data_IF_910950315462
#
_entry.id   IF_910950315462
#
_cell.length_a   1.000
_cell.length_b   1.000
_cell.length_c   1.000
_cell.angle_alpha   90.00
_cell.angle_beta   90.00
_cell.angle_gamma   90.00
#
_symmetry.space_group_name_H-M   'P 1'
#
loop_
_entity.id
_entity.type
_entity.pdbx_description
1 polymer ?
#
# COMPACT_ATOMS: atom_id res chain seq x y z
N UNK A 1 -7.05 -48.80 8.70
CA UNK A 1 -7.83 -47.14 8.48
C UNK A 1 -7.26 -46.61 9.25
N UNK A 2 -6.82 -45.22 8.03
CA UNK A 2 -6.01 -44.38 9.20
C UNK A 2 -6.21 -43.23 7.99
N UNK A 3 -7.79 -42.98 8.15
CA UNK A 3 -8.42 -41.99 7.45
C UNK A 3 -8.03 -40.26 8.23
N UNK A 4 -7.87 -40.52 9.20
CA UNK A 4 -6.89 -38.98 9.89
C UNK A 4 -5.48 -38.57 9.24
N UNK A 5 -4.70 -39.46 9.27
CA UNK A 5 -3.40 -39.21 8.65
C UNK A 5 -3.36 -38.83 6.99
N UNK A 6 -4.38 -38.97 6.43
CA UNK A 6 -4.75 -38.33 5.00
C UNK A 6 -5.32 -36.72 4.76
N UNK A 7 -5.90 -36.42 6.09
CA UNK A 7 -6.61 -35.44 6.24
C UNK A 7 -5.50 -34.03 6.80
N UNK A 8 -4.61 -34.55 7.44
CA UNK A 8 -3.57 -33.90 8.64
C UNK A 8 -2.31 -33.89 7.93
N UNK A 9 -1.96 -34.36 7.03
CA UNK A 9 -0.62 -34.74 5.98
C UNK A 9 -0.14 -33.45 5.35
N UNK A 10 -0.87 -32.47 5.59
CA UNK A 10 -0.37 -30.69 4.61
C UNK A 10 0.37 -29.97 5.64
N UNK A 11 1.61 -30.42 5.99
CA UNK A 11 2.90 -29.77 6.76
C UNK A 11 3.26 -28.94 5.22
N UNK A 12 3.12 -28.60 4.09
CA UNK A 12 3.55 -28.16 3.37
C UNK A 12 3.11 -26.78 2.62
N UNK A 13 1.46 -26.61 3.14
CA UNK A 13 0.66 -25.57 2.72
C UNK A 13 1.18 -24.01 3.25
N UNK A 14 1.80 -24.04 4.74
CA UNK A 14 1.57 -23.12 5.57
C UNK A 14 2.94 -22.54 5.00
N UNK A 15 4.00 -22.91 5.15
CA UNK A 15 5.29 -22.25 4.62
C UNK A 15 5.24 -21.51 3.22
N UNK A 16 4.83 -22.26 2.74
CA UNK A 16 4.60 -21.78 1.09
C UNK A 16 3.74 -20.08 1.02
N UNK A 17 2.84 -19.88 2.21
CA UNK A 17 1.67 -18.63 2.15
C UNK A 17 2.61 -17.65 2.58
N UNK A 18 3.50 -17.99 3.50
CA UNK A 18 4.33 -16.90 4.73
C UNK A 18 5.32 -16.27 3.49
N UNK A 19 5.69 -16.94 2.27
CA UNK A 19 6.85 -16.99 1.78
C UNK A 19 6.57 -15.68 0.78
N UNK A 20 5.60 -16.33 -0.51
CA UNK A 20 5.20 -15.51 -1.31
C UNK A 20 5.07 -13.85 -1.48
N UNK A 21 4.17 -13.60 -0.21
CA UNK A 21 3.69 -11.70 -0.38
C UNK A 21 4.99 -11.32 0.16
N UNK A 22 5.51 -11.81 1.36
CA UNK A 22 7.00 -10.25 2.23
C UNK A 22 8.12 -10.95 1.43
N UNK A 23 8.15 -12.21 0.40
CA UNK A 23 9.43 -11.84 -0.09
C UNK A 23 9.22 -11.49 -1.40
N UNK A 24 8.50 -11.08 -1.92
CA UNK A 24 8.29 -10.77 -3.37
C UNK A 24 8.23 -8.98 -2.98
N UNK A 25 7.52 -8.47 -2.19
CA UNK A 25 8.25 -6.82 -1.95
C UNK A 25 9.21 -6.47 -1.44
N UNK A 26 10.22 -7.20 -1.18
CA UNK A 26 11.76 -7.59 -0.57
C UNK A 26 12.85 -7.73 -1.64
N UNK A 27 12.27 -8.27 -2.32
CA UNK A 27 12.95 -8.99 -3.77
C UNK A 27 12.96 -8.00 -5.43
N UNK A 28 11.40 -7.84 -4.92
CA UNK A 28 11.58 -6.76 -6.13
C UNK A 28 12.26 -5.62 -5.69
N UNK A 29 12.20 -5.04 -4.59
CA UNK A 29 12.96 -3.65 -4.54
C UNK A 29 14.62 -4.19 -4.36
N UNK A 30 14.80 -4.88 -4.46
CA UNK A 30 16.79 -5.25 -4.00
C UNK A 30 16.92 -5.58 -5.41
N UNK A 31 16.02 -5.60 -6.97
CA UNK A 31 16.75 -5.65 -8.02
C UNK A 31 17.16 -4.88 -8.80
N UNK A 32 16.59 -3.21 -8.47
CA UNK A 32 16.65 -2.40 -9.02
C UNK A 32 17.01 -0.63 -8.35
N UNK A 33 17.16 -0.80 -7.55
CA UNK A 33 17.00 0.55 -6.60
C UNK A 33 15.43 0.58 -6.26
N UNK A 34 14.72 0.46 -7.24
CA UNK A 34 13.68 1.43 -7.60
C UNK A 34 12.63 1.67 -6.15
N UNK A 35 11.75 2.57 -6.36
CA UNK A 35 10.64 2.70 -5.14
C UNK A 35 10.05 1.74 -5.46
N UNK A 36 9.28 1.50 -4.55
CA UNK A 36 8.14 -0.12 -4.57
C UNK A 36 7.18 0.50 -3.61
N UNK A 37 6.20 0.58 -4.21
CA UNK A 37 4.44 0.92 -3.81
C UNK A 37 3.66 -0.45 -3.32
N UNK A 38 3.79 -0.54 -2.03
CA UNK A 38 3.00 -1.84 -1.55
C UNK A 38 1.68 -1.49 -1.40
N UNK A 39 0.55 -2.03 -1.48
CA UNK A 39 -1.02 -2.10 -0.98
C UNK A 39 -1.06 -1.90 0.19
N UNK A 40 -1.44 -0.74 0.95
CA UNK A 40 -1.38 -0.35 1.93
C UNK A 40 -2.41 -1.04 2.63
N UNK A 41 -3.40 -1.21 2.28
CA UNK A 41 -5.01 -2.36 2.50
C UNK A 41 -5.54 -2.96 1.42
N UNK A 42 -6.31 -4.29 1.86
CA UNK A 42 -6.70 -4.77 1.13
C UNK A 42 -8.18 -4.23 0.29
N UNK A 43 -8.32 -4.12 -0.84
CA UNK A 43 -9.66 -3.75 -1.22
C UNK A 43 -9.71 -3.53 -2.90
N UNK A 44 -10.54 -1.84 -2.83
CA UNK A 44 -9.92 -1.70 -4.51
C UNK A 44 -9.03 -0.66 -4.76
N UNK A 45 -8.11 -0.71 -5.44
CA UNK A 45 -7.30 0.39 -6.13
C UNK A 45 -8.28 1.11 -6.88
N UNK A 46 -7.92 2.43 -6.96
CA UNK A 46 -9.13 3.68 -8.02
C UNK A 46 -7.96 4.30 -8.13
N UNK A 47 -8.33 5.21 -10.14
CA UNK A 47 -7.03 6.12 -9.99
C UNK A 47 -7.83 7.25 -9.15
N UNK A 48 -6.99 8.12 -8.07
CA UNK A 48 -7.38 9.45 -7.47
C UNK A 48 -8.41 9.98 -8.41
N UNK A 49 -7.97 10.54 -9.72
CA UNK A 49 -9.50 11.14 -10.28
C UNK A 49 -10.54 10.96 -10.57
N UNK A 50 -11.07 9.77 -9.75
CA UNK A 50 -12.40 9.23 -9.44
C UNK A 50 -12.52 9.49 -8.06
N UNK A 51 -11.76 9.84 -7.14
CA UNK A 51 -11.94 10.61 -5.49
C UNK A 51 -13.45 11.32 -5.87
N UNK A 52 -14.10 10.91 -4.69
CA UNK A 52 -15.00 12.44 -4.04
C UNK A 52 -14.71 13.37 -3.81
N UNK A 53 -13.18 13.22 -3.46
CA UNK A 53 -12.64 14.54 -2.46
C UNK A 53 -11.76 15.44 -3.79
N UNK A 54 -12.09 16.59 -3.70
CA UNK A 54 -12.02 17.13 -4.80
C UNK A 54 -9.92 18.01 -4.68
N UNK A 55 -9.94 17.71 -3.47
CA UNK A 55 -8.37 18.12 -2.63
C UNK A 55 -7.47 16.93 -3.32
N UNK A 56 -7.97 15.58 -3.91
CA UNK A 56 -7.03 14.59 -3.86
C UNK A 56 -7.31 14.56 -5.55
N UNK A 57 -8.01 15.22 -6.15
CA UNK A 57 -8.49 14.92 -7.93
C UNK A 57 -7.09 15.25 -8.40
N UNK A 58 -6.03 16.09 -8.15
CA UNK A 58 -5.53 16.77 -9.02
C UNK A 58 -4.09 16.77 -8.18
N UNK A 59 -4.13 15.62 -7.21
CA UNK A 59 -2.63 14.92 -6.93
C UNK A 59 -1.88 13.98 -8.21
N UNK A 60 -1.03 13.68 -8.01
CA UNK A 60 -0.35 12.53 -8.08
C UNK A 60 -0.07 11.52 -7.20
N UNK A 61 -1.29 10.51 -7.33
CA UNK A 61 -1.44 9.62 -6.33
C UNK A 61 -2.73 8.70 -6.84
N UNK A 62 -2.68 7.90 -6.12
CA UNK A 62 -3.85 6.40 -6.08
C UNK A 62 -4.68 6.49 -4.99
N UNK A 63 -5.94 5.98 -4.97
CA UNK A 63 -6.99 6.12 -4.12
C UNK A 63 -7.80 4.58 -3.89
N UNK A 64 -7.39 4.07 -2.73
CA UNK A 64 -7.66 2.44 -2.14
C UNK A 64 -9.08 3.07 -1.20
N UNK A 65 -9.85 1.76 -1.81
CA UNK A 65 -11.52 2.03 -0.96
C UNK A 65 -11.10 0.60 -0.09
N UNK A 66 -11.21 0.55 0.90
CA UNK A 66 -10.78 -0.53 2.15
C UNK A 66 -11.49 -1.32 2.14
N UNK A 67 -11.37 -3.10 2.10
CA UNK A 67 -12.52 -3.83 2.86
C UNK A 67 -11.63 -4.49 3.56
N UNK A 68 -11.22 -4.44 4.12
CA UNK A 68 -9.54 -4.95 4.97
C UNK A 68 -9.74 -4.51 6.34
N UNK A 69 -8.87 -5.14 7.39
CA UNK A 69 -9.24 -4.26 8.90
C UNK A 69 -7.58 -3.89 9.01
N UNK A 70 -6.38 -4.24 8.37
CA UNK A 70 -5.38 -3.42 8.43
C UNK A 70 -4.96 -2.61 7.61
N UNK A 71 -4.30 -1.24 8.35
CA UNK A 71 -3.69 -0.82 7.22
C UNK A 71 -1.88 -0.61 7.65
N UNK A 72 -1.01 -0.94 6.38
CA UNK A 72 0.16 -0.88 6.02
C UNK A 72 0.84 0.36 5.16
N UNK A 73 1.90 0.22 5.46
CA UNK A 73 3.00 1.42 4.76
C UNK A 73 3.02 1.40 3.53
N UNK A 74 2.33 1.67 3.17
CA UNK A 74 2.67 1.93 1.29
C UNK A 74 4.27 2.24 0.59
N UNK A 75 4.98 2.56 1.39
CA UNK A 75 6.32 3.09 1.09
C UNK A 75 7.73 2.59 2.12
N UNK A 76 8.68 1.57 1.61
CA UNK A 76 9.63 1.82 2.80
C UNK A 76 10.26 3.40 3.01
N UNK A 77 10.49 3.97 4.34
CA UNK A 77 11.13 5.43 4.11
C UNK A 77 11.67 5.63 5.79
N UNK A 78 11.70 7.04 5.49
CA UNK A 78 11.62 7.50 7.28
C UNK A 78 10.83 8.52 7.33
N UNK A 79 10.40 8.66 8.39
CA UNK A 79 9.26 8.90 8.56
C UNK A 79 9.34 10.67 9.04
N UNK A 80 8.65 11.68 8.24
CA UNK A 80 9.16 13.16 8.84
C UNK A 80 7.79 13.65 9.31
N UNK A 81 6.29 12.63 9.08
CA UNK A 81 5.65 13.60 10.28
C UNK A 81 4.38 12.51 9.75
N UNK A 82 4.12 12.74 10.85
CA UNK A 82 2.58 11.20 11.49
C UNK A 82 1.59 12.09 12.56
N UNK A 83 0.34 12.08 11.87
CA UNK A 83 -0.96 12.19 12.69
C UNK A 83 -1.78 11.11 13.40
N UNK A 84 -2.74 11.59 13.58
CA UNK A 84 -4.63 10.60 13.31
C UNK A 84 -4.59 9.83 12.46
N UNK A 85 -4.45 11.10 10.97
CA UNK A 85 -4.77 11.14 9.96
C UNK A 85 -4.09 10.86 8.43
N UNK A 86 -2.97 11.08 8.65
CA UNK A 86 -1.98 11.08 7.76
C UNK A 86 -0.66 10.18 8.36
N UNK A 87 0.01 9.61 7.40
CA UNK A 87 2.12 9.54 7.41
C UNK A 87 2.64 10.06 6.39
N UNK A 88 3.38 10.40 6.43
CA UNK A 88 4.60 11.20 5.80
C UNK A 88 5.85 10.62 5.71
N UNK A 89 6.40 10.20 4.43
CA UNK A 89 7.57 9.69 4.50
C UNK A 89 8.33 10.50 3.83
N UNK A 90 9.62 10.14 4.18
CA UNK A 90 10.81 10.19 2.98
C UNK A 90 11.21 8.82 2.14
N UNK A 91 10.77 8.17 1.19
CA UNK A 91 11.24 7.08 0.61
C UNK A 91 12.76 7.15 0.18
N UNK A 92 13.53 5.90 -0.24
CA UNK A 92 15.17 5.76 -0.53
C UNK A 92 15.18 6.53 -1.81
N UNK A 93 14.34 6.73 -2.65
CA UNK A 93 14.59 7.95 -4.29
C UNK A 93 14.13 9.66 -3.28
N UNK A 94 14.55 9.81 -2.41
CA UNK A 94 14.20 10.96 -1.65
C UNK A 94 12.52 11.17 -2.24
N UNK A 95 11.89 10.55 -2.27
CA UNK A 95 10.29 11.07 -2.65
C UNK A 95 9.71 11.50 -1.64
N UNK A 96 8.77 12.43 -1.36
CA UNK A 96 8.11 12.68 -0.04
C UNK A 96 6.70 11.70 -0.68
N UNK A 97 6.15 10.67 0.46
CA UNK A 97 5.11 9.81 -0.03
C UNK A 97 4.20 10.31 1.38
N UNK A 98 2.98 10.84 1.02
CA UNK A 98 2.02 10.90 1.88
C UNK A 98 0.61 9.85 1.94
N UNK A 99 0.68 9.19 2.75
CA UNK A 99 -0.69 8.24 3.45
C UNK A 99 -1.55 8.88 3.87
N UNK A 100 -2.76 9.33 3.24
CA UNK A 100 -3.66 10.18 4.04
C UNK A 100 -5.12 9.22 4.19
N UNK A 101 -5.63 8.97 5.28
CA UNK A 101 -7.06 8.97 5.65
C UNK A 101 -8.20 9.46 5.51
N UNK A 102 -9.15 9.58 4.89
CA UNK A 102 -10.33 10.31 4.46
C UNK A 102 -11.60 9.57 5.09
N UNK A 103 -12.12 9.69 5.99
CA UNK A 103 -13.86 9.25 6.50
C UNK A 103 -13.77 9.58 7.75
N UNK A 104 -14.79 8.62 8.55
CA UNK A 104 -15.13 9.04 9.90
C UNK A 104 -14.13 8.20 10.81
N UNK A 105 -13.73 9.37 12.00
CA UNK A 105 -12.59 8.87 13.15
C UNK A 105 -12.82 7.57 13.38
N UNK A 106 -14.19 7.14 13.67
CA UNK A 106 -14.50 5.40 14.25
C UNK A 106 -13.71 4.75 13.68
N UNK A 107 -13.55 4.94 11.77
CA UNK A 107 -13.95 3.76 11.19
C UNK A 107 -12.44 3.28 11.12
N UNK A 108 -11.04 4.29 11.79
CA UNK A 108 -9.63 4.11 10.99
C UNK A 108 -8.95 4.46 12.32
N UNK A 109 -8.02 3.83 12.85
CA UNK A 109 -6.79 4.15 13.82
C UNK A 109 -5.65 4.00 13.12
N UNK A 110 -4.43 5.12 12.63
CA UNK A 110 -3.38 5.41 12.84
C UNK A 110 -2.87 5.09 13.82
N UNK A 111 -1.50 4.57 14.11
CA UNK A 111 -0.36 4.79 15.32
C UNK A 111 0.18 6.29 14.49
N UNK A 112 0.80 6.46 15.77
CA UNK A 112 1.87 7.58 15.99
C UNK A 112 3.08 7.19 15.90
N UNK A 113 3.54 7.81 14.79
CA UNK A 113 5.53 7.71 14.84
C UNK A 113 5.88 8.83 15.24
N UNK A 114 7.40 8.70 15.75
CA UNK A 114 8.41 9.94 15.26
C UNK A 114 9.12 10.21 14.42
N UNK A 115 9.37 11.40 14.09
CA UNK A 115 10.65 12.01 13.42
C UNK A 115 11.47 11.39 13.30
N UNK A 116 11.80 10.63 12.06
CA UNK A 116 13.01 10.05 12.27
C UNK A 116 13.54 8.35 12.15
N UNK A 117 11.79 8.12 12.39
CA UNK A 117 11.98 6.22 12.48
C UNK A 117 11.78 6.03 11.05
N UNK A 118 12.16 4.35 10.61
CA UNK A 118 12.14 4.21 9.92
C UNK A 118 11.27 3.27 9.80
N UNK A 119 10.42 3.28 8.88
CA UNK A 119 9.32 2.14 8.47
C UNK A 119 9.53 1.64 7.17
N UNK A 120 8.90 0.35 7.11
CA UNK A 120 9.36 -0.28 5.89
C UNK A 120 7.62 -0.78 5.10
N UNK A 121 7.96 -0.98 4.15
CA UNK A 121 6.42 -0.83 3.15
C UNK A 121 6.06 -2.54 3.46
N UNK A 122 4.69 -2.30 3.81
CA UNK A 122 4.24 -3.89 4.34
C UNK A 122 3.77 -3.54 6.28
N UNK A 123 4.65 -2.94 6.75
CA UNK A 123 4.28 -3.19 7.82
C UNK A 123 3.29 -2.65 8.75
N UNK A 124 2.47 -2.97 9.13
CA UNK A 124 1.00 -2.66 10.29
C UNK A 124 1.34 -0.89 11.33
N UNK A 125 0.74 -0.31 10.41
CA UNK A 125 0.73 1.46 10.73
C UNK A 125 -0.73 1.41 11.18
N UNK A 126 -1.92 0.96 11.28
CA UNK A 126 -3.20 1.01 11.45
C UNK A 126 -4.41 -0.07 11.72
N UNK A 127 -5.57 -0.03 11.98
CA UNK A 127 -6.39 -0.63 12.07
C UNK A 127 -8.10 -0.20 11.85
N UNK A 128 -8.66 -0.61 10.94
CA UNK A 128 -10.20 -0.34 10.60
C UNK A 128 -10.85 -1.49 11.00
N UNK A 129 -12.40 -0.63 11.61
CA UNK A 129 -13.27 -1.21 11.79
C UNK A 129 -13.96 -1.89 10.39
N UNK A 130 -13.59 -3.12 10.78
CA UNK A 130 -14.55 -4.11 9.63
C UNK A 130 -15.76 -3.81 9.37
N UNK A 131 -16.54 -3.82 10.78
CA UNK A 131 -17.85 -4.11 10.84
C UNK A 131 -18.24 -2.50 9.88
N UNK A 132 -17.89 -1.54 10.15
CA UNK A 132 -18.85 -0.51 9.71
C UNK A 132 -17.74 -0.25 7.97
N UNK A 133 -16.91 -1.22 7.45
CA UNK A 133 -16.21 -1.26 6.30
C UNK A 133 -17.57 -1.93 5.21
N UNK A 134 -17.47 -2.90 6.16
CA UNK A 134 -18.69 -4.15 5.41
C UNK A 134 -20.39 -3.60 5.41
N UNK A 135 -20.46 -2.63 6.02
CA UNK A 135 -22.15 -2.20 6.09
C UNK A 135 -22.14 -1.54 5.15
N UNK A 136 -20.87 0.13 5.10
CA UNK A 136 -20.30 0.57 4.51
C UNK A 136 -18.69 0.75 3.44
N UNK A 137 -18.55 0.23 2.62
CA UNK A 137 -17.73 0.52 1.79
C UNK A 137 -16.83 1.45 1.03
N UNK A 138 -17.75 2.64 1.31
CA UNK A 138 -17.24 4.07 1.23
C UNK A 138 -16.99 4.92 2.37
N UNK A 139 -17.04 4.37 3.33
CA UNK A 139 -17.02 4.64 5.13
C UNK A 139 -14.94 5.66 5.04
N UNK A 140 -14.41 5.06 3.98
CA UNK A 140 -12.97 5.41 4.55
C UNK A 140 -12.58 5.24 3.05
N UNK A 141 -11.51 6.26 2.57
CA UNK A 141 -10.66 6.08 1.22
C UNK A 141 -9.16 6.51 2.21
N UNK A 142 -8.50 5.47 1.38
CA UNK A 142 -7.08 5.76 1.59
C UNK A 142 -6.40 6.63 0.19
N UNK A 143 -5.74 7.63 0.54
CA UNK A 143 -4.93 7.72 -0.20
C UNK A 143 -3.35 7.75 -0.21
N UNK A 144 -2.43 7.09 -1.29
CA UNK A 144 -1.25 7.25 -0.96
C UNK A 144 -0.95 8.60 -2.32
N UNK A 145 0.04 9.57 -2.24
CA UNK A 145 0.25 10.92 -2.90
C UNK A 145 1.83 10.91 -2.45
N UNK A 146 2.51 11.31 -4.41
CA UNK A 146 3.54 11.68 -4.05
C UNK A 146 4.52 12.92 -4.09
N UNK A 147 4.83 14.04 -3.67
CA UNK A 147 4.61 15.61 -4.03
C UNK A 147 5.33 15.96 -5.06
N UNK A 148 6.73 14.92 -5.09
CA UNK A 148 7.53 15.27 -6.07
C UNK A 148 8.13 14.67 -7.68
N UNK A 149 7.35 13.85 -7.86
CA UNK A 149 7.74 12.81 -8.71
C UNK A 149 6.46 12.15 -9.18
N UNK A 150 6.74 11.67 -10.69
CA UNK A 150 5.59 10.43 -11.36
C UNK A 150 5.27 9.35 -10.84
N UNK A 151 4.08 9.21 -10.78
CA UNK A 151 3.80 7.38 -10.38
C UNK A 151 4.15 6.37 -10.89
N UNK A 152 4.19 5.47 -10.46
CA UNK A 152 4.15 4.35 -10.63
C UNK A 152 3.36 3.65 -12.23
N UNK A 153 3.59 2.55 -12.73
CA UNK A 153 2.60 2.03 -13.68
C UNK A 153 1.89 1.47 -13.39
N UNK A 154 0.37 2.04 -12.56
CA UNK A 154 -0.14 1.55 -11.77
C UNK A 154 -1.45 0.33 -12.31
N UNK A 155 -1.92 -0.89 -12.08
CA UNK A 155 -3.00 -1.74 -12.47
C UNK A 155 -4.32 -1.34 -11.33
N UNK A 156 -4.78 -0.50 -11.77
CA UNK A 156 -6.35 -0.84 -10.79
C UNK A 156 -7.14 -1.84 -10.30
N UNK A 157 -7.79 -1.83 -9.87
CA UNK A 157 -8.92 -2.97 -9.33
C UNK A 157 -8.56 -3.86 -7.91
N UNK A 158 -8.70 -4.91 -7.88
CA UNK A 158 -8.83 -5.46 -6.07
C UNK A 158 -7.26 -5.66 -5.83
N UNK A 159 -7.08 -5.02 -4.92
CA UNK A 159 -5.71 -5.75 -3.97
C UNK A 159 -5.40 -6.38 -2.24
N UNK A 160 -4.63 -6.80 -2.38
CA UNK A 160 -4.37 -7.57 -0.96
C UNK A 160 -3.05 -6.15 -0.54
N UNK A 161 -3.45 -6.15 0.79
CA UNK A 161 -2.05 -5.98 1.65
C UNK A 161 -1.27 -6.33 1.53
N UNK A 162 -0.20 -5.75 1.66
CA UNK A 162 1.30 -6.15 1.44
C UNK A 162 1.74 -7.16 0.78
N UNK A 163 0.66 -7.75 -0.86
CA UNK A 163 0.98 -8.84 -1.84
C UNK A 163 0.96 -7.70 -3.15
N UNK A 164 -0.03 -6.94 -3.24
CA UNK A 164 0.35 -6.05 -4.67
C UNK A 164 1.42 -5.27 -4.15
N UNK A 165 2.68 -5.38 -5.53
CA UNK A 165 3.51 -4.29 -5.38
C UNK A 165 3.43 -3.93 -6.86
N UNK A 166 3.95 -2.61 -7.02
CA UNK A 166 4.16 -1.88 -8.09
C UNK A 166 5.64 -1.23 -8.10
N UNK A 167 6.15 -1.27 -8.78
CA UNK A 167 7.65 -0.69 -9.75
C UNK A 167 7.52 0.93 -9.61
N UNK A 168 8.00 1.52 -9.48
CA UNK A 168 8.26 3.08 -10.06
C UNK A 168 9.41 3.33 -11.36
N UNK A 169 8.94 2.67 -12.27
CA UNK A 169 9.47 3.06 -12.85
C UNK A 169 9.71 4.21 -13.98
N UNK A 170 10.93 5.21 -13.80
CA UNK A 170 10.69 6.12 -14.89
C UNK A 170 10.79 5.80 -16.29
N UNK A 171 9.69 6.47 -16.69
CA UNK A 171 9.15 6.69 -18.25
C UNK A 171 10.89 7.38 -19.04
N UNK A 172 11.43 6.43 -19.41
CA UNK A 172 12.49 6.48 -20.11
C UNK A 172 11.60 7.50 -21.24
N UNK A 173 12.00 8.53 -21.15
CA UNK A 173 11.50 9.38 -22.72
C UNK A 173 12.76 9.34 -23.58
N UNK A 174 12.44 7.62 -24.41
CA UNK A 174 13.42 7.29 -24.89
C UNK A 174 12.46 6.82 -26.64
N UNK A 175 12.01 8.03 -26.77
CA UNK A 175 11.54 7.46 -28.49
C UNK A 175 12.78 7.90 -29.28
N UNK A 176 13.48 6.71 -29.51
CA UNK A 176 13.89 6.19 -30.52
C UNK A 176 13.78 7.77 -31.81
N UNK A 177 15.30 8.30 -31.88
CA UNK A 177 15.77 8.97 -33.31
C UNK A 177 16.33 7.74 -33.91
N UNK A 178 15.35 7.06 -34.83
CA UNK A 178 15.51 6.34 -35.89
C UNK A 178 15.81 7.68 -37.06
N UNK A 179 17.23 7.37 -37.00
CA UNK A 179 18.21 7.41 -38.42
C UNK A 179 17.30 6.83 -39.66
#
# INVERSE_FOLDING_TARGET
>A
MNFWKLLFGSKKKLSQLKSTGQLNAIKIANSDNAPVLVAPVTGELKEIKSSHDDSFKSKSGVMFVPHGGNLMVPVSGIVTESTSDYLKLTDISEQTVIMTVVGASTVVRLARYGIGQQLHAGDVVGTMNQKILFADHEALSVYVVWENKTLPIIRYGSVYAGQNIWQVKELHNGDESND
#
